data_IF_708298650834
#
_entry.id   IF_708298650834
#
_cell.length_a   1.000
_cell.length_b   1.000
_cell.length_c   1.000
_cell.angle_alpha   90.00
_cell.angle_beta   90.00
_cell.angle_gamma   90.00
#
_symmetry.space_group_name_H-M   'P 1'
#
loop_
_entity.id
_entity.type
_entity.pdbx_description
1 polymer ?
#
# COMPACT_ATOMS: atom_id res chain seq x y z
N UNK A 1 8.75 -1.56 -13.70
CA UNK A 1 8.17 -1.46 -12.24
C UNK A 1 7.38 -0.53 -11.44
N UNK A 2 6.32 -0.71 -11.67
CA UNK A 2 5.37 0.28 -10.80
C UNK A 2 4.78 0.08 -9.03
N UNK A 3 4.27 1.59 -8.48
CA UNK A 3 3.84 1.35 -7.70
C UNK A 3 2.72 2.31 -7.38
N UNK A 4 1.66 2.13 -6.95
CA UNK A 4 0.66 3.15 -7.13
C UNK A 4 -0.02 3.48 -5.56
N UNK A 5 -0.94 4.07 -5.23
CA UNK A 5 -1.69 3.95 -4.03
C UNK A 5 -1.77 4.47 -2.64
N UNK A 6 -0.42 4.09 -2.31
CA UNK A 6 0.55 4.50 -1.35
C UNK A 6 0.37 6.22 -0.64
N UNK A 7 0.64 6.99 -1.81
CA UNK A 7 0.10 8.41 -1.51
C UNK A 7 -1.70 8.49 -1.29
N UNK A 8 -2.45 7.91 -1.35
CA UNK A 8 -3.71 8.01 -0.98
C UNK A 8 -4.12 7.79 0.12
N UNK A 9 -3.18 6.49 0.90
CA UNK A 9 -3.85 6.39 2.05
C UNK A 9 -2.98 7.14 2.97
N UNK A 10 -1.74 7.84 2.48
CA UNK A 10 -0.72 8.65 3.47
C UNK A 10 -0.70 10.22 3.45
N UNK A 11 -1.06 10.13 2.90
CA UNK A 11 -1.09 12.26 2.06
C UNK A 11 -2.56 12.70 3.06
N UNK A 12 -3.78 12.18 3.11
CA UNK A 12 -4.88 13.02 3.97
C UNK A 12 -4.63 12.79 4.94
N UNK A 13 -3.94 11.78 5.53
CA UNK A 13 -3.36 11.72 7.14
C UNK A 13 -2.50 12.31 7.70
N UNK A 14 -1.47 12.88 6.89
CA UNK A 14 0.03 13.38 7.04
C UNK A 14 -0.29 14.89 6.98
N UNK A 15 -1.21 15.68 6.44
CA UNK A 15 -2.28 16.89 5.56
C UNK A 15 -2.63 17.22 6.96
N UNK A 16 -3.50 16.30 7.76
CA UNK A 16 -4.11 16.59 8.39
C UNK A 16 -5.87 16.63 7.88
N UNK A 17 -6.12 16.28 6.51
CA UNK A 17 -7.23 16.72 5.89
C UNK A 17 -8.33 15.13 6.04
N UNK A 18 -8.32 14.75 7.24
CA UNK A 18 -9.75 13.86 7.47
C UNK A 18 -10.71 14.21 6.89
N UNK A 19 -11.12 15.39 6.79
CA UNK A 19 -12.72 15.16 6.45
C UNK A 19 -12.58 14.63 4.89
N UNK A 20 -11.36 14.89 4.00
CA UNK A 20 -11.72 13.89 3.21
C UNK A 20 -11.78 12.75 2.85
N UNK A 21 -11.40 11.76 4.07
CA UNK A 21 -11.19 10.30 4.46
C UNK A 21 -12.48 9.98 5.25
N UNK A 22 -13.25 10.94 5.43
CA UNK A 22 -14.73 10.60 6.30
C UNK A 22 -15.85 10.63 5.70
N UNK A 23 -15.81 11.57 4.25
CA UNK A 23 -16.87 11.56 2.95
C UNK A 23 -17.26 10.36 2.60
N UNK A 24 -16.41 9.13 2.28
CA UNK A 24 -15.74 8.05 1.59
C UNK A 24 -16.10 6.63 2.65
N UNK A 25 -16.76 5.80 2.41
CA UNK A 25 -16.86 4.49 3.42
C UNK A 25 -15.39 3.96 2.45
N UNK A 26 -14.29 3.23 3.03
CA UNK A 26 -13.02 2.88 3.60
C UNK A 26 -12.96 2.26 1.95
N UNK A 27 -14.03 1.46 2.03
CA UNK A 27 -13.48 0.34 0.53
C UNK A 27 -14.23 0.83 -0.50
N UNK A 28 -15.10 2.04 -0.81
CA UNK A 28 -15.47 3.04 -1.91
C UNK A 28 -14.06 3.90 -2.16
N UNK A 29 -13.59 3.65 -1.11
CA UNK A 29 -12.07 4.97 -1.12
C UNK A 29 -11.03 3.57 -2.10
N UNK A 30 -11.09 3.00 -1.51
CA UNK A 30 -9.91 1.72 -1.75
C UNK A 30 -10.08 1.11 -3.54
N UNK A 31 -11.79 1.09 -3.50
CA UNK A 31 -12.04 0.44 -5.03
C UNK A 31 -12.18 2.00 -5.71
N UNK A 32 -11.99 3.16 -5.61
CA UNK A 32 -11.53 3.76 -6.79
C UNK A 32 -9.87 4.09 -6.66
N UNK A 33 -8.99 4.16 -5.81
CA UNK A 33 -7.60 4.01 -6.22
C UNK A 33 -7.50 2.64 -6.90
N UNK A 34 -8.08 1.65 -6.89
CA UNK A 34 -7.80 0.12 -7.96
C UNK A 34 -8.31 1.02 -9.08
N UNK A 35 -9.18 1.30 -8.82
CA UNK A 35 -9.92 1.73 -10.33
C UNK A 35 -8.89 2.51 -11.60
N UNK A 36 -8.40 3.52 -10.29
CA UNK A 36 -7.60 4.59 -11.28
C UNK A 36 -6.40 4.03 -11.56
N UNK A 37 -5.45 2.78 -10.72
CA UNK A 37 -4.33 1.74 -11.38
C UNK A 37 -5.02 1.06 -12.30
N UNK A 38 -6.14 0.61 -12.55
CA UNK A 38 -6.48 -0.43 -13.69
C UNK A 38 -6.20 0.02 -15.06
N UNK A 39 -7.00 1.80 -14.96
CA UNK A 39 -7.35 2.46 -15.98
C UNK A 39 -5.81 2.62 -16.40
N UNK A 40 -4.51 2.85 -15.56
CA UNK A 40 -3.32 3.54 -16.22
C UNK A 40 -2.55 2.08 -16.77
N UNK A 41 -2.67 1.20 -16.31
CA UNK A 41 -2.08 0.09 -17.04
C UNK A 41 -2.94 -0.13 -18.00
N UNK A 42 -3.82 -0.10 -17.85
CA UNK A 42 -4.34 -0.41 -19.26
C UNK A 42 -3.95 0.65 -20.30
N UNK A 43 -3.67 1.83 -19.96
CA UNK A 43 -3.32 2.94 -21.37
C UNK A 43 -2.09 2.65 -21.42
N UNK A 44 -1.21 2.21 -20.53
CA UNK A 44 0.26 1.82 -20.62
C UNK A 44 0.73 0.39 -21.80
N UNK A 45 -0.65 -0.07 -21.34
CA UNK A 45 -0.78 -1.53 -22.67
C UNK A 45 -1.13 -0.87 -23.91
N UNK A 46 -1.96 -0.10 -23.73
CA UNK A 46 -2.26 0.16 -25.21
C UNK A 46 -1.45 0.97 -25.81
N UNK A 47 -0.60 1.76 -25.41
CA UNK A 47 0.68 2.51 -25.82
C UNK A 47 2.01 1.23 -26.03
N UNK A 48 1.62 -0.12 -26.40
CA UNK A 48 2.75 -0.81 -26.50
C UNK A 48 3.23 -1.36 -25.07
N UNK A 49 3.37 -1.31 -24.06
CA UNK A 49 3.36 -2.11 -22.37
C UNK A 49 3.28 -3.34 -22.36
N UNK A 50 3.95 -3.97 -22.33
CA UNK A 50 3.67 -5.14 -22.04
C UNK A 50 4.43 -6.24 -21.34
N UNK A 51 5.13 -5.73 -20.38
CA UNK A 51 5.90 -6.39 -19.58
C UNK A 51 5.54 -5.65 -18.24
N UNK A 52 4.98 -6.13 -17.03
CA UNK A 52 4.80 -4.79 -15.97
C UNK A 52 5.48 -5.66 -14.32
N UNK A 53 5.87 -4.91 -13.68
CA UNK A 53 6.04 -5.39 -12.20
C UNK A 53 5.43 -4.52 -11.24
N UNK A 54 4.55 -4.91 -10.74
CA UNK A 54 3.61 -4.20 -9.59
C UNK A 54 3.64 -4.41 -8.40
N UNK A 55 4.33 -3.70 -7.28
CA UNK A 55 4.66 -3.73 -6.36
C UNK A 55 2.66 -3.39 -5.28
N UNK A 56 2.83 -4.70 -4.30
CA UNK A 56 1.67 -4.22 -3.54
C UNK A 56 2.27 -2.87 -2.07
N UNK A 57 1.51 -2.24 -1.88
CA UNK A 57 1.88 -1.11 -0.70
C UNK A 57 2.07 -2.19 0.73
N UNK A 58 3.22 -1.21 1.28
CA UNK A 58 3.58 -1.84 2.58
C UNK A 58 2.39 -1.47 3.53
N UNK A 59 3.17 -1.97 4.64
CA UNK A 59 2.29 -1.46 6.12
C UNK A 59 2.59 0.10 6.24
N UNK A 60 1.57 0.32 5.61
CA UNK A 60 1.63 1.99 5.75
C UNK A 60 1.14 2.63 7.20
N UNK A 61 0.47 2.62 7.71
CA UNK A 61 -0.07 2.84 9.14
C UNK A 61 1.50 2.94 10.15
N UNK A 62 2.57 1.79 9.75
CA UNK A 62 3.60 1.47 10.60
C UNK A 62 4.85 2.47 10.34
N UNK A 63 4.43 3.72 8.96
CA UNK A 63 5.15 4.36 8.89
C UNK A 63 5.41 5.71 9.82
N UNK A 64 7.07 5.93 10.25
CA UNK A 64 6.98 6.48 11.51
C UNK A 64 6.37 7.90 11.96
N UNK A 65 6.13 8.66 10.58
CA UNK A 65 5.06 9.99 11.12
C UNK A 65 3.50 9.09 11.27
N UNK A 66 3.35 8.16 10.78
CA UNK A 66 2.04 8.09 10.94
C UNK A 66 1.91 6.91 12.29
N UNK A 67 2.73 6.13 12.49
CA UNK A 67 2.91 6.16 14.31
C UNK A 67 3.28 7.18 15.10
N UNK A 68 3.69 7.89 15.17
CA UNK A 68 4.21 8.74 15.80
C UNK A 68 2.73 9.80 16.17
N UNK A 69 1.78 9.86 15.25
CA UNK A 69 0.42 10.77 15.44
C UNK A 69 0.08 10.46 16.85
N UNK A 70 -0.35 11.35 17.70
CA UNK A 70 -0.72 11.33 18.68
C UNK A 70 -2.54 10.92 18.57
N UNK A 71 -2.77 11.95 17.96
CA UNK A 71 -4.42 11.89 17.48
C UNK A 71 -5.37 10.27 16.95
N UNK A 72 -4.01 9.56 16.73
CA UNK A 72 -4.68 8.08 15.56
C UNK A 72 -4.59 6.84 16.63
N UNK A 73 -6.14 6.55 16.26
CA UNK A 73 -6.28 5.63 16.71
C UNK A 73 -5.18 4.29 16.46
N UNK A 74 -4.60 3.35 17.27
CA UNK A 74 -3.84 2.55 16.96
C UNK A 74 -3.80 0.67 17.09
N UNK A 75 -3.50 0.28 16.76
CA UNK A 75 -3.79 -0.78 16.41
C UNK A 75 -2.98 -1.49 17.62
N UNK A 76 -2.77 -3.15 17.43
CA UNK A 76 -1.79 -3.60 19.19
C UNK A 76 -0.16 -3.66 18.94
N UNK A 77 -0.19 -3.24 17.59
CA UNK A 77 1.15 -2.61 17.18
C UNK A 77 1.81 -1.66 17.63
N UNK A 78 1.12 -0.81 18.02
CA UNK A 78 1.08 1.03 17.58
C UNK A 78 1.16 1.88 16.64
N UNK A 79 0.66 1.08 15.60
CA UNK A 79 0.59 1.69 14.46
C UNK A 79 -1.00 2.28 14.27
N UNK A 80 -1.05 3.66 13.01
CA UNK A 80 -2.05 4.17 12.79
C UNK A 80 -3.22 3.00 12.00
N UNK A 81 -4.29 2.37 13.17
CA UNK A 81 -5.12 1.48 12.46
C UNK A 81 -5.83 1.94 10.70
N UNK A 82 -7.03 2.81 10.91
CA UNK A 82 -7.00 3.09 9.90
C UNK A 82 -6.18 2.97 8.26
N UNK A 83 -4.78 3.63 8.65
CA UNK A 83 -4.31 3.56 7.70
C UNK A 83 -4.03 1.87 7.47
N UNK A 84 -3.63 1.24 8.30
CA UNK A 84 -3.23 -0.34 7.95
C UNK A 84 -4.60 -0.49 7.52
N UNK A 85 -5.28 -1.10 8.32
CA UNK A 85 -6.79 -1.50 6.99
C UNK A 85 -6.92 -1.11 5.97
N UNK A 86 -6.52 0.20 5.65
CA UNK A 86 -6.74 0.59 4.12
C UNK A 86 -5.59 0.02 3.39
N UNK A 87 -4.27 0.00 3.83
CA UNK A 87 -3.12 -1.01 3.10
C UNK A 87 -3.46 -2.34 2.68
N UNK A 88 -4.26 -2.84 3.51
CA UNK A 88 -4.46 -3.75 4.14
C UNK A 88 -5.94 -4.67 2.43
N UNK A 89 -6.53 -3.88 2.54
CA UNK A 89 -8.04 -3.62 2.01
C UNK A 89 -7.29 -3.46 0.55
N UNK A 90 -6.28 -2.24 0.56
CA UNK A 90 -5.54 -2.17 -1.01
C UNK A 90 -5.24 -3.70 -1.70
N UNK A 91 -3.97 -4.55 -0.81
CA UNK A 91 -3.34 -5.28 -0.87
C UNK A 91 -4.07 -6.50 -1.16
N UNK A 92 -5.32 -6.64 -0.79
CA UNK A 92 -6.33 -7.41 -1.21
C UNK A 92 -7.15 -7.63 -2.84
N UNK A 93 -7.34 -6.31 -2.43
CA UNK A 93 -8.32 -5.55 -3.98
C UNK A 93 -7.59 -5.30 -4.55
N UNK A 94 -5.95 -5.13 -5.07
CA UNK A 94 -5.35 -5.21 -5.76
C UNK A 94 -5.02 -6.63 -6.35
N UNK A 95 -4.43 -7.78 -5.60
CA UNK A 95 -4.68 -9.25 -5.86
C UNK A 95 -5.35 -9.95 -7.06
N UNK A 96 -7.02 -9.24 -6.29
CA UNK A 96 -8.19 -9.74 -7.32
C UNK A 96 -7.94 -9.17 -8.46
N UNK A 97 -7.78 -7.98 -8.72
CA UNK A 97 -8.08 -7.33 -9.84
C UNK A 97 -7.09 -7.97 -10.68
N UNK A 98 -5.92 -8.45 -10.57
CA UNK A 98 -4.69 -8.87 -11.08
C UNK A 98 -5.02 -10.08 -11.57
N UNK A 99 -5.78 -10.93 -10.68
CA UNK A 99 -5.46 -12.50 -10.96
C UNK A 99 -7.05 -12.35 -11.95
N UNK A 100 -8.15 -11.31 -12.22
CA UNK A 100 -8.68 -11.36 -13.18
C UNK A 100 -8.38 -10.63 -14.12
N UNK A 101 -7.40 -9.82 -14.43
CA UNK A 101 -6.49 -9.01 -15.40
C UNK A 101 -5.96 -9.56 -16.18
N UNK A 102 -5.17 -10.88 -15.25
CA UNK A 102 -3.95 -11.72 -15.97
C UNK A 102 -4.52 -12.68 -16.95
N UNK A 103 -5.63 -13.23 -16.32
CA UNK A 103 -6.60 -14.27 -17.22
C UNK A 103 -6.96 -14.09 -18.58
N UNK A 104 -7.19 -12.01 -18.31
CA UNK A 104 -8.05 -11.75 -19.99
C UNK A 104 -7.04 -11.06 -20.51
N UNK A 105 -5.87 -10.62 -20.33
CA UNK A 105 -4.80 -9.83 -21.31
C UNK A 105 -3.42 -10.69 -21.40
N UNK A 106 -3.18 -10.07 -22.65
CA UNK A 106 -1.50 -10.93 -22.76
C UNK A 106 -0.61 -10.58 -22.88
N UNK A 107 -0.46 -9.15 -21.41
CA UNK A 107 0.18 -8.45 -20.81
C UNK A 107 0.72 -9.23 -19.40
N UNK A 108 2.53 -9.70 -19.41
CA UNK A 108 3.27 -10.08 -18.55
C UNK A 108 3.06 -9.47 -17.17
N UNK A 109 2.11 -9.54 -16.39
CA UNK A 109 2.34 -8.59 -15.43
C UNK A 109 2.67 -9.57 -14.24
N UNK A 110 4.23 -9.34 -13.45
CA UNK A 110 4.40 -10.04 -11.64
C UNK A 110 3.97 -8.87 -10.93
N UNK A 111 3.27 -9.53 -9.65
CA UNK A 111 2.95 -8.94 -8.48
C UNK A 111 4.31 -8.93 -7.72
N UNK A 112 5.00 -8.30 -6.98
CA UNK A 112 5.86 -8.24 -6.20
C UNK A 112 6.02 -8.06 -5.05
N UNK A 113 5.41 -8.75 -3.92
CA UNK A 113 5.27 -8.82 -2.46
C UNK A 113 5.95 -7.92 -1.59
N UNK A 114 6.30 -6.80 -2.14
CA UNK A 114 6.84 -5.70 -0.92
C UNK A 114 6.32 -5.44 0.51
N UNK A 115 5.06 -5.95 0.95
CA UNK A 115 4.38 -5.76 2.07
C UNK A 115 5.67 -6.37 2.77
N UNK A 116 5.39 -7.81 2.52
CA UNK A 116 6.09 -8.86 3.18
C UNK A 116 7.24 -8.74 3.44
N UNK A 117 7.90 -8.40 2.48
CA UNK A 117 9.27 -7.79 2.25
C UNK A 117 10.18 -6.82 3.13
N UNK A 118 9.28 -6.19 3.35
CA UNK A 118 9.24 -5.14 4.48
C UNK A 118 9.04 -5.40 5.83
N UNK A 119 8.63 -6.22 5.91
CA UNK A 119 8.10 -7.43 7.73
C UNK A 119 9.31 -7.89 7.48
N UNK A 120 10.04 -8.59 6.28
CA UNK A 120 10.79 -9.53 7.20
C UNK A 120 11.89 -8.54 7.92
N UNK A 121 12.16 -7.49 6.90
CA UNK A 121 13.09 -6.79 7.04
C UNK A 121 13.24 -6.27 8.50
N UNK A 122 11.69 -5.61 8.77
CA UNK A 122 11.46 -4.77 10.51
C UNK A 122 11.74 -6.09 11.54
N UNK A 123 11.56 -7.48 11.06
CA UNK A 123 11.11 -8.57 11.93
C UNK A 123 12.42 -8.70 12.48
N UNK A 124 13.57 -8.94 10.84
CA UNK A 124 15.13 -9.54 10.99
C UNK A 124 15.72 -8.62 10.79
N UNK A 125 16.03 -7.31 11.34
CA UNK A 125 17.00 -6.94 10.85
C UNK A 125 18.19 -6.96 10.39
N UNK A 126 18.95 -7.55 10.91
CA UNK A 126 19.87 -8.10 11.07
C UNK A 126 20.35 -8.72 9.72
N UNK A 127 19.57 -9.36 9.54
CA UNK A 127 19.58 -10.31 8.61
C UNK A 127 19.80 -9.45 6.89
N UNK A 128 19.32 -8.58 7.15
CA UNK A 128 19.39 -7.03 6.04
C UNK A 128 20.54 -6.05 6.68
N UNK A 129 21.32 -6.45 7.40
CA UNK A 129 22.07 -5.01 7.52
C UNK A 129 22.01 -3.76 8.20
N UNK A 130 20.79 -4.27 8.64
CA UNK A 130 20.33 -2.94 9.86
C UNK A 130 20.44 -3.30 11.27
N UNK A 131 21.05 -2.00 11.62
CA UNK A 131 21.55 -2.13 13.28
C UNK A 131 20.11 -1.28 13.84
N UNK A 132 19.33 -1.98 14.36
CA UNK A 132 18.31 -1.18 15.65
C UNK A 132 19.08 -1.31 16.67
N UNK A 133 19.56 0.03 16.97
CA UNK A 133 20.05 0.33 18.22
C UNK A 133 18.63 0.71 18.86
N UNK A 134 18.56 -0.51 20.17
CA UNK A 134 18.00 -0.65 20.62
C UNK A 134 17.71 0.81 21.78
N UNK A 135 17.71 2.21 21.13
CA UNK A 135 17.27 3.57 22.23
C UNK A 135 16.46 3.18 23.42
N UNK A 136 16.36 2.06 24.31
CA UNK A 136 15.79 1.78 25.52
C UNK A 136 16.01 3.22 26.36
N UNK A 137 15.40 4.55 26.18
CA UNK A 137 15.41 5.43 27.51
C UNK A 137 14.26 6.05 27.52
#
# INVERSE_FOLDING_TARGET
MVNFGSSDYTSPFLANDLKFLNSFAEQDYVNMVIGNISTLIEEIINIGGSTFVITNVGHLGCLPGLRRSKNAKKNEQGCFKKVSDLSKMHNDALGQWLSNFTSTNRANILLYDFASDISKMTEHPRDYGTYVHTLMK
#
